data_IF_397731688291
#
_entry.id   IF_397731688291
#
_cell.length_a   1.000
_cell.length_b   1.000
_cell.length_c   1.000
_cell.angle_alpha   90.00
_cell.angle_beta   90.00
_cell.angle_gamma   90.00
#
_symmetry.space_group_name_H-M   'P 1'
#
loop_
_entity.id
_entity.type
_entity.pdbx_description
1 polymer ?
#
# COMPACT_ATOMS: atom_id res chain seq x y z
N UNK A 1 14.46 -10.18 48.06
CA UNK A 1 14.70 -8.65 47.53
C UNK A 1 14.80 -9.00 45.90
N UNK A 2 15.27 -10.51 45.57
CA UNK A 2 16.20 -10.55 43.74
C UNK A 2 14.56 -11.63 43.18
N UNK A 3 13.56 -11.55 44.55
CA UNK A 3 12.61 -12.18 43.22
C UNK A 3 11.15 -11.79 42.57
N UNK A 4 11.64 -10.11 43.25
CA UNK A 4 10.60 -9.30 42.39
C UNK A 4 10.65 -8.68 41.62
N UNK A 5 12.14 -8.41 40.72
CA UNK A 5 12.93 -7.81 39.82
C UNK A 5 12.55 -8.50 38.47
N UNK A 6 12.71 -10.43 38.70
CA UNK A 6 12.34 -11.15 37.52
C UNK A 6 11.23 -11.58 36.94
N UNK A 7 9.79 -11.45 38.01
CA UNK A 7 8.68 -10.85 37.16
C UNK A 7 8.22 -9.56 36.79
N UNK A 8 8.86 -8.59 37.32
CA UNK A 8 8.48 -7.11 36.27
C UNK A 8 9.16 -6.88 34.80
N UNK A 9 10.53 -7.64 34.52
CA UNK A 9 11.05 -8.21 33.53
C UNK A 9 10.18 -8.98 32.51
N UNK A 10 9.87 -10.27 32.88
CA UNK A 10 9.15 -11.09 32.15
C UNK A 10 7.52 -10.51 31.68
N UNK A 11 7.05 -9.52 32.59
CA UNK A 11 5.42 -8.97 32.42
C UNK A 11 5.82 -8.26 31.38
N UNK A 12 7.19 -7.04 31.42
CA UNK A 12 7.87 -6.69 30.47
C UNK A 12 7.65 -6.55 29.23
N UNK A 13 8.03 -8.37 28.80
CA UNK A 13 8.59 -8.89 27.67
C UNK A 13 7.36 -9.62 27.11
N UNK A 14 6.74 -9.96 27.74
CA UNK A 14 5.33 -10.52 27.54
C UNK A 14 4.07 -9.44 27.05
N UNK A 15 4.04 -8.32 27.26
CA UNK A 15 3.29 -7.45 27.04
C UNK A 15 4.29 -6.78 25.80
N UNK A 16 5.12 -6.82 25.50
CA UNK A 16 5.64 -5.96 24.16
C UNK A 16 5.67 -7.20 23.31
N UNK A 17 5.59 -8.21 23.68
CA UNK A 17 5.10 -9.54 22.22
C UNK A 17 3.78 -9.45 22.29
N UNK A 18 2.69 -9.35 22.67
CA UNK A 18 0.83 -8.68 22.90
C UNK A 18 1.26 -7.86 21.80
N UNK A 19 1.84 -6.98 21.89
CA UNK A 19 1.47 -5.42 21.72
C UNK A 19 2.08 -5.78 20.10
N UNK A 20 3.07 -6.50 19.92
CA UNK A 20 3.74 -6.56 18.11
C UNK A 20 2.94 -7.67 17.44
N UNK A 21 2.56 -8.83 18.47
CA UNK A 21 1.45 -9.42 17.80
C UNK A 21 0.42 -8.66 17.34
N UNK A 22 -0.22 -7.78 18.41
CA UNK A 22 -1.62 -7.17 17.97
C UNK A 22 -1.36 -5.73 16.59
N UNK A 23 -0.10 -5.59 16.79
CA UNK A 23 0.12 -4.29 15.72
C UNK A 23 0.35 -5.36 14.17
N UNK A 24 0.82 -6.34 13.66
CA UNK A 24 1.30 -7.02 12.90
C UNK A 24 -0.46 -7.53 12.25
N UNK A 25 -1.04 -7.44 12.48
CA UNK A 25 -2.25 -7.66 12.14
C UNK A 25 -3.37 -6.74 10.94
N UNK A 26 -2.33 -4.92 11.55
CA UNK A 26 -3.15 -4.06 10.66
C UNK A 26 -2.29 -3.81 9.20
N UNK A 27 -1.63 -4.62 8.58
CA UNK A 27 -0.20 -4.44 8.00
C UNK A 27 -0.26 -5.47 6.77
N UNK A 28 -1.49 -6.24 6.81
CA UNK A 28 -1.91 -7.69 5.89
C UNK A 28 -2.20 -7.40 4.07
N UNK A 29 -1.68 -5.62 3.97
CA UNK A 29 -1.87 -5.73 2.11
C UNK A 29 -0.29 -5.98 1.81
N UNK A 30 -0.76 -6.13 0.71
CA UNK A 30 0.72 -6.16 -0.41
C UNK A 30 1.17 -5.30 -0.82
N UNK A 31 2.37 -4.87 -0.67
CA UNK A 31 3.18 -4.06 -1.14
C UNK A 31 3.45 -4.25 -2.92
N UNK A 32 3.12 -4.71 -3.78
CA UNK A 32 3.64 -5.23 -5.07
C UNK A 32 2.42 -4.51 -5.81
N UNK A 33 1.69 -3.87 -5.46
CA UNK A 33 0.44 -3.58 -6.74
C UNK A 33 -0.51 -4.63 -7.39
N UNK A 34 -0.27 -5.43 -6.74
CA UNK A 34 -0.97 -6.91 -7.38
C UNK A 34 -0.12 -7.07 -8.16
N UNK A 35 1.06 -7.08 -8.90
CA UNK A 35 2.03 -7.15 -10.00
C UNK A 35 2.47 -8.76 -10.06
N UNK A 36 2.20 -9.02 -8.54
CA UNK A 36 2.72 -11.12 -8.43
C UNK A 36 2.22 -11.17 -9.39
N UNK A 37 0.69 -11.35 -9.58
CA UNK A 37 0.01 -12.09 -10.59
C UNK A 37 0.38 -12.02 -11.84
N UNK A 38 0.29 -10.89 -12.59
CA UNK A 38 1.22 -10.48 -13.90
C UNK A 38 2.60 -11.14 -14.10
N UNK A 39 3.08 -10.75 -13.36
CA UNK A 39 4.76 -11.45 -13.15
C UNK A 39 4.77 -13.47 -13.19
N UNK A 40 3.69 -14.08 -12.99
CA UNK A 40 3.41 -15.11 -12.17
C UNK A 40 2.67 -16.14 -13.90
N UNK A 41 1.73 -15.01 -14.75
CA UNK A 41 1.16 -15.26 -15.90
C UNK A 41 1.88 -15.31 -17.04
N UNK A 42 2.64 -14.47 -16.85
CA UNK A 42 4.02 -13.93 -18.00
C UNK A 42 5.13 -15.74 -17.63
N UNK A 43 5.27 -15.54 -16.80
CA UNK A 43 6.28 -16.76 -16.29
C UNK A 43 5.80 -18.15 -16.98
N UNK A 44 4.45 -18.17 -16.33
CA UNK A 44 3.64 -19.53 -16.78
C UNK A 44 3.42 -19.31 -18.39
N UNK A 45 3.33 -18.73 -19.14
CA UNK A 45 2.90 -18.64 -20.61
C UNK A 45 4.03 -18.38 -21.46
N UNK A 46 5.21 -17.41 -21.23
CA UNK A 46 5.69 -17.24 -22.13
C UNK A 46 7.46 -17.44 -21.30
N UNK A 47 7.36 -18.13 -20.47
CA UNK A 47 8.75 -18.67 -19.37
C UNK A 47 9.99 -17.71 -19.91
N UNK A 48 9.23 -15.67 -19.15
CA UNK A 48 10.27 -14.95 -19.75
C UNK A 48 9.98 -14.11 -18.13
N UNK A 49 10.72 -13.57 -17.62
CA UNK A 49 10.96 -13.13 -16.48
C UNK A 49 10.30 -11.51 -16.48
N UNK A 50 9.50 -10.63 -15.91
CA UNK A 50 9.51 -9.21 -15.73
C UNK A 50 9.52 -8.93 -14.42
N UNK A 51 10.15 -7.28 -15.12
CA UNK A 51 10.86 -5.95 -14.03
C UNK A 51 9.85 -5.01 -14.14
N UNK A 52 9.10 -4.81 -12.77
CA UNK A 52 8.91 -3.19 -12.35
C UNK A 52 9.66 -2.67 -11.60
N UNK A 53 10.79 -1.89 -12.26
CA UNK A 53 11.45 -1.25 -11.69
C UNK A 53 11.45 0.27 -11.06
N UNK A 54 11.19 0.33 -9.47
CA UNK A 54 10.41 1.28 -8.92
C UNK A 54 11.98 2.26 -8.35
N UNK A 55 13.18 1.85 -8.52
CA UNK A 55 13.88 2.72 -7.98
C UNK A 55 15.09 3.28 -9.03
N UNK A 56 16.33 4.04 -8.79
CA UNK A 56 16.98 4.27 -9.98
C UNK A 56 18.14 2.83 -9.76
N UNK A 57 18.57 2.24 -8.66
CA UNK A 57 18.81 1.01 -8.66
C UNK A 57 18.64 -0.14 -9.49
N UNK A 58 17.19 -0.32 -9.20
CA UNK A 58 16.64 -1.45 -10.09
C UNK A 58 16.18 -1.10 -11.62
N UNK A 59 16.62 0.19 -12.00
CA UNK A 59 16.52 0.59 -13.40
C UNK A 59 17.89 0.31 -14.30
N UNK A 60 18.92 0.21 -13.34
CA UNK A 60 20.42 0.23 -13.88
C UNK A 60 20.18 -0.88 -13.67
N UNK A 61 20.07 -2.09 -13.04
CA UNK A 61 20.46 -3.63 -13.10
C UNK A 61 18.83 -3.81 -14.03
N UNK A 62 17.84 -3.53 -14.65
CA UNK A 62 17.36 -3.64 -15.83
C UNK A 62 18.12 -2.93 -17.09
N UNK A 63 18.70 -2.30 -17.34
CA UNK A 63 19.51 -1.52 -18.23
C UNK A 63 20.67 -2.47 -18.17
N UNK A 64 21.14 -3.05 -17.23
CA UNK A 64 22.37 -3.61 -17.44
C UNK A 64 22.65 -5.12 -18.14
N UNK A 65 20.86 -6.05 -17.59
CA UNK A 65 20.42 -6.55 -18.18
C UNK A 65 19.89 -6.73 -19.90
N UNK A 66 19.70 -5.74 -19.98
CA UNK A 66 19.26 -5.45 -21.46
C UNK A 66 20.42 -5.08 -22.49
N UNK A 67 21.37 -4.53 -22.15
CA UNK A 67 22.76 -4.31 -22.23
C UNK A 67 23.67 -5.88 -22.73
N UNK A 68 23.77 -6.73 -21.64
CA UNK A 68 24.07 -7.73 -21.78
C UNK A 68 23.30 -8.87 -23.11
N UNK A 69 21.94 -8.70 -22.83
CA UNK A 69 21.28 -9.49 -23.65
C UNK A 69 21.23 -9.12 -25.62
N UNK A 70 21.27 -7.55 -25.41
CA UNK A 70 21.43 -7.10 -26.43
C UNK A 70 23.49 -7.37 -27.69
N UNK A 71 24.04 -7.75 -26.60
CA UNK A 71 25.92 -7.97 -26.96
C UNK A 71 25.83 -8.84 -27.72
N UNK A 72 24.92 -10.05 -27.76
CA UNK A 72 25.09 -11.52 -28.59
C UNK A 72 24.70 -10.91 -29.64
N UNK A 73 24.42 -11.98 -30.70
CA UNK A 73 23.73 -11.51 -31.65
C UNK A 73 22.22 -12.08 -31.85
N UNK A 74 20.88 -11.35 -31.76
CA UNK A 74 19.82 -11.28 -31.20
C UNK A 74 18.94 -12.12 -31.68
N UNK A 75 18.77 -13.05 -30.78
CA UNK A 75 17.33 -13.96 -31.21
C UNK A 75 15.97 -13.67 -30.87
N UNK A 76 15.16 -14.22 -31.83
CA UNK A 76 13.54 -14.01 -31.19
C UNK A 76 13.11 -13.83 -29.42
N UNK A 77 13.20 -14.79 -28.78
CA UNK A 77 13.55 -14.84 -27.26
C UNK A 77 14.16 -13.80 -26.66
N UNK A 78 15.55 -13.28 -27.23
CA UNK A 78 16.11 -12.21 -26.06
C UNK A 78 15.64 -10.89 -26.83
N UNK A 79 14.81 -10.83 -28.04
CA UNK A 79 14.07 -9.65 -28.42
C UNK A 79 13.28 -9.45 -27.58
N UNK A 80 12.54 -10.41 -27.10
CA UNK A 80 11.08 -10.16 -26.47
C UNK A 80 11.28 -10.45 -25.15
N UNK A 81 12.66 -10.63 -24.50
CA UNK A 81 13.20 -10.31 -22.71
C UNK A 81 13.46 -8.76 -22.69
N UNK A 82 14.46 -8.26 -23.89
CA UNK A 82 14.25 -6.95 -23.88
C UNK A 82 13.31 -5.90 -24.15
N UNK A 83 12.03 -6.22 -24.66
CA UNK A 83 11.08 -5.68 -25.14
C UNK A 83 10.05 -5.97 -23.57
N UNK A 84 10.29 -7.09 -22.68
CA UNK A 84 9.59 -6.83 -21.47
C UNK A 84 9.72 -5.96 -20.39
N UNK A 85 11.76 -6.18 -20.69
CA UNK A 85 12.18 -5.55 -19.77
C UNK A 85 12.33 -3.79 -19.44
N UNK A 86 11.91 -3.26 -20.90
CA UNK A 86 12.04 -1.92 -21.39
C UNK A 86 11.23 -1.06 -21.98
N UNK A 87 10.09 -1.67 -21.70
CA UNK A 87 8.85 -1.20 -22.99
C UNK A 87 8.02 -0.16 -21.53
N UNK A 88 8.32 1.20 -21.84
CA UNK A 88 7.72 2.22 -21.03
C UNK A 88 6.11 1.69 -20.89
N UNK A 89 5.57 2.01 -22.03
CA UNK A 89 4.42 1.71 -22.33
C UNK A 89 3.70 0.50 -21.54
N UNK A 90 4.32 -0.57 -21.16
CA UNK A 90 4.07 -1.63 -20.47
C UNK A 90 4.32 -1.53 -19.19
N UNK A 91 5.78 -0.61 -18.54
CA UNK A 91 5.31 -0.03 -17.39
C UNK A 91 5.18 0.77 -16.59
N UNK A 92 4.79 1.66 -17.54
CA UNK A 92 2.74 2.69 -17.22
C UNK A 92 2.22 1.73 -17.06
N UNK A 93 1.10 0.71 -17.61
CA UNK A 93 0.22 -0.33 -17.60
C UNK A 93 0.41 -0.83 -16.00
N UNK A 94 1.83 -1.27 -15.66
CA UNK A 94 1.63 -1.55 -14.13
C UNK A 94 1.55 -0.55 -12.99
N UNK A 95 2.19 1.01 -13.50
CA UNK A 95 2.00 1.80 -12.77
C UNK A 95 0.33 2.21 -12.67
N UNK A 96 -0.66 2.16 -13.76
CA UNK A 96 -1.85 1.96 -13.54
C UNK A 96 -2.33 0.98 -12.68
N UNK A 97 -2.38 -0.32 -13.38
CA UNK A 97 -2.57 -1.61 -12.16
C UNK A 97 -2.78 -1.03 -10.46
N UNK A 98 -1.39 -0.41 -10.23
CA UNK A 98 -1.17 -0.13 -8.96
C UNK A 98 -2.45 1.05 -8.12
N UNK A 99 -2.27 1.30 -8.90
CA UNK A 99 -3.34 2.60 -9.02
C UNK A 99 -4.52 2.49 -8.66
N UNK A 100 -4.52 1.21 -9.35
CA UNK A 100 -6.44 0.58 -9.48
C UNK A 100 -6.25 -0.22 -8.29
N UNK A 101 -5.72 -1.01 -7.78
CA UNK A 101 -5.55 -1.83 -6.29
C UNK A 101 -5.53 -0.62 -5.36
N UNK A 102 -4.55 0.37 -5.57
CA UNK A 102 -4.83 1.06 -4.35
C UNK A 102 -6.32 1.60 -4.33
N UNK A 103 -7.12 1.89 -5.15
CA UNK A 103 -8.22 2.53 -5.41
C UNK A 103 -9.05 1.33 -4.68
N UNK A 104 -8.85 0.10 -5.27
CA UNK A 104 -9.54 -1.37 -4.65
C UNK A 104 -9.65 -1.26 -2.95
N UNK A 105 -8.72 -1.19 -2.21
CA UNK A 105 -7.97 -1.17 -0.80
C UNK A 105 -8.63 -0.15 -0.21
N UNK A 106 -8.47 0.90 -0.85
CA UNK A 106 -9.37 2.21 -0.42
C UNK A 106 -10.95 2.50 -0.06
N UNK A 107 -11.46 1.33 -0.72
CA UNK A 107 -12.64 1.16 -1.30
C UNK A 107 -13.11 -0.02 -0.11
N UNK A 108 -12.25 -0.87 -0.04
CA UNK A 108 -12.26 -1.74 1.44
C UNK A 108 -12.01 -1.16 2.92
N UNK A 109 -11.35 -0.11 2.87
CA UNK A 109 -11.49 0.46 4.45
C UNK A 109 -12.64 1.07 5.32
N UNK A 110 -12.55 0.64 6.08
CA UNK A 110 -13.77 1.69 6.72
C UNK A 110 -13.31 3.36 6.84
N UNK A 111 -14.41 3.88 6.73
CA UNK A 111 -14.82 5.43 6.51
C UNK A 111 -13.95 5.74 7.79
N UNK A 112 -12.93 6.78 7.50
CA UNK A 112 -12.21 7.72 8.81
C UNK A 112 -12.99 8.51 9.21
N UNK A 113 -13.29 8.51 10.93
CA UNK A 113 -13.74 9.58 11.25
C UNK A 113 -12.85 10.84 10.89
N UNK A 114 -13.53 11.94 11.06
CA UNK A 114 -13.73 13.45 11.49
C UNK A 114 -13.54 13.62 12.98
N UNK A 115 -11.92 14.52 13.30
CA UNK A 115 -12.02 14.84 14.28
C UNK A 115 -11.75 15.86 14.00
N UNK A 116 -12.45 17.15 15.04
CA UNK A 116 -12.33 18.67 15.01
C UNK A 116 -12.16 19.57 16.01
N UNK A 117 -11.73 20.36 16.69
CA UNK A 117 -11.43 21.25 17.61
C UNK A 117 -11.40 22.23 17.13
N UNK A 118 -12.14 23.31 17.97
CA UNK A 118 -12.89 24.27 18.03
C UNK A 118 -12.00 25.31 19.53
N UNK A 119 -11.39 26.34 19.41
CA UNK A 119 -11.32 26.94 20.06
C UNK A 119 -12.00 28.64 20.13
N UNK A 120 -12.84 28.68 20.69
CA UNK A 120 -13.53 30.34 20.42
C UNK A 120 -13.26 31.05 21.99
N UNK A 121 -12.78 32.47 21.83
CA UNK A 121 -12.11 32.98 22.64
C UNK A 121 -13.86 34.55 22.52
N UNK A 122 -14.43 35.03 23.14
CA UNK A 122 -15.14 36.16 23.41
C UNK A 122 -15.04 36.58 24.80
N UNK A 123 -14.90 37.98 24.21
CA UNK A 123 -14.58 39.27 25.79
C UNK A 123 -15.87 39.96 26.27
N UNK A 124 -16.89 39.20 27.43
CA UNK A 124 -17.83 39.96 27.59
C UNK A 124 -18.04 40.47 29.20
N UNK A 125 -18.32 42.03 29.06
CA UNK A 125 -18.22 42.29 30.11
C UNK A 125 -16.66 42.95 30.54
N UNK A 126 -15.80 42.62 29.99
CA UNK A 126 -14.71 43.17 30.52
C UNK A 126 -13.80 41.91 30.94
N UNK A 127 -15.09 40.10 31.03
CA UNK A 127 -14.30 38.81 31.30
C UNK A 127 -14.09 38.16 30.18
N UNK A 128 -12.70 37.43 29.90
CA UNK A 128 -12.41 36.49 28.45
C UNK A 128 -13.19 35.00 29.14
N UNK A 129 -14.01 34.93 28.47
CA UNK A 129 -14.56 33.69 27.87
C UNK A 129 -14.15 33.10 26.79
N UNK A 130 -13.64 31.57 27.31
CA UNK A 130 -13.02 30.34 26.50
C UNK A 130 -14.02 29.47 26.30
N UNK A 131 -14.23 29.19 24.96
CA UNK A 131 -14.71 27.60 25.31
C UNK A 131 -13.92 27.23 24.27
N UNK A 132 -13.94 25.58 24.79
CA UNK A 132 -13.31 24.88 23.93
C UNK A 132 -14.50 23.61 23.37
N UNK A 133 -14.55 23.47 22.04
CA UNK A 133 -15.66 22.62 21.16
C UNK A 133 -14.97 21.51 20.55
N UNK A 134 -15.19 19.92 21.21
CA UNK A 134 -14.95 19.18 20.39
C UNK A 134 -15.85 17.93 19.40
N UNK A 135 -15.59 17.92 18.42
CA UNK A 135 -16.58 16.87 17.89
C UNK A 135 -15.64 15.72 16.96
N UNK A 136 -16.42 14.37 16.97
CA UNK A 136 -15.82 13.08 16.27
C UNK A 136 -17.01 12.93 15.60
N UNK A 137 -16.81 13.00 13.99
CA UNK A 137 -18.13 12.30 13.16
C UNK A 137 -17.74 11.57 12.60
N UNK A 138 -18.86 10.81 11.68
CA UNK A 138 -18.45 9.43 10.67
C UNK A 138 -19.64 9.53 9.61
N UNK A 139 -18.92 8.93 8.54
CA UNK A 139 -19.98 8.92 7.58
C UNK A 139 -20.84 7.79 7.56
N UNK A 140 -21.92 7.51 8.06
CA UNK A 140 -22.93 6.31 7.58
C UNK A 140 -23.21 6.47 6.44
N UNK A 141 -23.19 6.98 5.54
CA UNK A 141 -23.95 6.97 4.40
C UNK A 141 -22.50 6.11 3.50
N UNK A 142 -21.28 6.50 3.56
CA UNK A 142 -20.15 5.87 3.02
C UNK A 142 -19.89 4.36 3.62
N UNK A 143 -20.30 4.37 5.37
CA UNK A 143 -20.66 2.79 5.18
C UNK A 143 -21.31 1.73 4.70
N UNK A 144 -22.77 2.36 5.07
CA UNK A 144 -23.89 1.43 3.71
C UNK A 144 -23.52 1.37 2.97
N UNK A 145 -22.90 2.34 1.94
CA UNK A 145 -22.46 2.12 0.24
C UNK A 145 -21.39 1.28 -0.27
N UNK A 146 -20.60 1.01 1.20
CA UNK A 146 -19.28 0.32 1.06
C UNK A 146 -18.71 -0.81 0.01
N UNK A 147 -19.88 -2.05 0.41
CA UNK A 147 -19.91 -3.39 -0.46
C UNK A 147 -20.32 -3.02 -1.64
N UNK A 148 -20.62 -1.75 -2.01
CA UNK A 148 -21.59 -1.62 -3.60
C UNK A 148 -20.25 -0.40 -4.45
N UNK A 149 -19.34 0.22 -3.74
CA UNK A 149 -18.54 0.67 -3.95
C UNK A 149 -16.98 -0.23 -4.21
N UNK A 150 -16.92 -1.18 -3.36
CA UNK A 150 -15.72 -2.52 -3.26
C UNK A 150 -15.89 -3.39 -4.26
N UNK A 151 -17.26 -3.47 -4.95
CA UNK A 151 -17.41 -4.25 -6.19
C UNK A 151 -17.35 -4.01 -7.40
N UNK A 152 -17.35 -2.14 -7.37
CA UNK A 152 -16.83 -1.41 -8.58
C UNK A 152 -15.30 -1.49 -8.80
N UNK A 153 -14.77 -1.48 -7.82
CA UNK A 153 -13.53 -1.23 -7.64
C UNK A 153 -12.81 -2.08 -7.73
N UNK A 154 -13.44 -3.34 -7.71
CA UNK A 154 -13.28 -5.06 -7.56
C UNK A 154 -12.68 -5.33 -9.63
N UNK A 155 -14.08 -4.45 -10.14
CA UNK A 155 -14.22 -4.36 -11.50
C UNK A 155 -13.26 -4.01 -12.04
N UNK A 156 -13.27 -2.64 -11.56
CA UNK A 156 -11.92 -2.11 -12.28
C UNK A 156 -10.06 -2.31 -12.53
N UNK A 157 -10.40 -3.17 -11.00
CA UNK A 157 -8.97 -3.85 -10.84
C UNK A 157 -8.95 -5.31 -11.67
N UNK A 158 -9.68 -5.54 -12.11
CA UNK A 158 -9.80 -6.86 -12.98
C UNK A 158 -9.38 -6.45 -14.60
N UNK A 159 -9.81 -5.21 -14.78
CA UNK A 159 -9.46 -4.46 -16.44
C UNK A 159 -8.44 -3.85 -16.61
N UNK A 160 -7.47 -3.29 -15.41
CA UNK A 160 -6.63 -2.49 -15.62
C UNK A 160 -5.13 -3.42 -15.90
#
# INVERSE_FOLDING_TARGET
MQLADSGWLSIRRTAMSLTVLALAGCATFSSDGGFASVEQTTRDRLGKDLAWPKTEAEQQTVAERVNELAAKPLSVDDAVQIALLNNKGLQASYFDLGISESNLVQAGRLPNPHFSMTRTSLVEDGVRHTTIEQALTVNVIALLTMPQTLKVERRRFEQA
#
